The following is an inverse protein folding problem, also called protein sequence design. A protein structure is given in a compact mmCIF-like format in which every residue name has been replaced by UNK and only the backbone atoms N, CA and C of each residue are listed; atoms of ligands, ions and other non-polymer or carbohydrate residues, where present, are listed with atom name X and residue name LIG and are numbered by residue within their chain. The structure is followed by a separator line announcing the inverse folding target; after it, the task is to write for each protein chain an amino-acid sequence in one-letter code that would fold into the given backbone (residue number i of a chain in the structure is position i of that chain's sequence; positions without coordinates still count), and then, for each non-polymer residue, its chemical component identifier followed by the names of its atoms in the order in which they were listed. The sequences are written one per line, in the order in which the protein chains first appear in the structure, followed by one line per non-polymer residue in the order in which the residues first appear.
data_IF_534939085644
#
_entry.id   IF_534939085644
#
_cell.length_a   1.000
_cell.length_b   1.000
_cell.length_c   1.000
_cell.angle_alpha   90.00
_cell.angle_beta   90.00
_cell.angle_gamma   90.00
#
_symmetry.space_group_name_H-M   'P 1'
#
loop_
_entity.id
_entity.type
_entity.pdbx_description
1 polymer ?
#
# COMPACT_ATOMS: atom_id res chain seq x y z
N UNK A 1 25.89 -66.96 27.35
CA UNK A 1 25.86 -66.56 25.55
C UNK A 1 24.61 -65.49 25.45
N UNK A 2 24.91 -64.38 26.28
CA UNK A 2 23.44 -63.57 25.69
C UNK A 2 23.50 -61.92 25.66
N UNK A 3 24.48 -61.33 26.36
CA UNK A 3 24.36 -60.16 26.35
C UNK A 3 24.81 -59.52 24.95
N UNK A 4 25.53 -59.70 24.08
CA UNK A 4 25.82 -58.97 23.32
C UNK A 4 24.83 -58.36 21.79
N UNK A 5 23.99 -59.36 22.18
CA UNK A 5 23.18 -59.10 20.67
C UNK A 5 22.39 -57.72 21.09
N UNK A 6 21.67 -57.34 22.24
CA UNK A 6 20.88 -56.57 22.88
C UNK A 6 22.17 -55.09 22.76
N UNK A 7 23.38 -55.61 22.80
CA UNK A 7 23.82 -54.18 22.63
C UNK A 7 23.75 -53.91 21.35
N UNK A 8 23.68 -54.50 20.17
CA UNK A 8 23.89 -54.20 18.66
C UNK A 8 23.08 -53.66 17.90
N UNK A 9 21.69 -54.06 18.65
CA UNK A 9 20.19 -53.80 18.44
C UNK A 9 20.21 -52.07 18.69
N UNK A 10 20.57 -51.57 20.02
CA UNK A 10 20.61 -50.22 20.98
C UNK A 10 21.45 -49.31 19.82
N UNK A 11 22.50 -49.82 19.22
CA UNK A 11 23.21 -48.77 18.32
C UNK A 11 23.05 -48.71 16.82
N UNK A 12 22.08 -49.34 16.14
CA UNK A 12 21.71 -49.23 15.38
C UNK A 12 20.30 -47.97 15.07
N UNK A 13 19.65 -48.05 15.88
CA UNK A 13 18.53 -47.09 15.87
C UNK A 13 18.88 -45.29 15.44
N UNK A 14 19.66 -45.06 16.09
CA UNK A 14 19.83 -43.58 15.33
C UNK A 14 20.36 -43.34 14.46
N UNK A 15 20.50 -44.02 13.57
CA UNK A 15 20.62 -44.23 11.88
C UNK A 15 19.65 -44.12 11.28
N UNK A 16 18.28 -44.21 11.59
CA UNK A 16 17.11 -44.33 10.44
C UNK A 16 15.95 -43.34 10.88
N UNK A 17 16.89 -42.52 11.75
CA UNK A 17 16.08 -40.92 11.89
C UNK A 17 16.44 -40.19 10.22
N UNK A 18 14.99 -39.46 9.76
CA UNK A 18 15.32 -38.90 8.48
C UNK A 18 15.59 -37.05 8.65
N UNK A 19 16.47 -36.92 8.06
CA UNK A 19 17.08 -36.04 8.40
C UNK A 19 16.12 -34.85 8.74
N UNK A 20 16.01 -33.58 9.53
CA UNK A 20 14.72 -32.95 9.72
C UNK A 20 14.45 -32.18 8.91
N UNK A 21 13.38 -32.01 8.30
CA UNK A 21 12.80 -31.38 6.67
C UNK A 21 13.27 -29.99 6.85
N UNK A 22 14.54 -29.56 5.95
CA UNK A 22 14.86 -28.20 5.73
C UNK A 22 13.49 -27.24 5.84
N UNK A 23 13.31 -26.29 6.17
CA UNK A 23 12.03 -25.32 6.14
C UNK A 23 11.89 -25.01 4.68
N UNK A 24 10.16 -25.45 4.44
CA UNK A 24 9.72 -25.05 3.12
C UNK A 24 10.41 -23.84 2.78
N UNK A 25 10.77 -22.80 1.62
CA UNK A 25 10.51 -21.59 1.82
C UNK A 25 9.54 -21.34 1.50
N UNK A 26 9.02 -20.38 2.31
CA UNK A 26 7.37 -19.54 2.72
C UNK A 26 7.60 -19.24 1.25
N UNK A 27 6.49 -19.47 0.43
CA UNK A 27 6.01 -18.42 -0.37
C UNK A 27 6.23 -17.14 -0.05
N UNK A 28 7.19 -16.08 -1.03
CA UNK A 28 7.21 -14.49 -0.93
C UNK A 28 5.70 -14.15 -0.91
N UNK A 29 5.35 -12.93 0.01
CA UNK A 29 3.83 -12.80 -0.46
C UNK A 29 3.84 -12.34 -2.05
N UNK A 30 3.21 -13.22 -3.29
CA UNK A 30 3.29 -12.40 -4.19
C UNK A 30 1.80 -11.71 -4.58
N UNK A 31 2.26 -10.40 -4.67
CA UNK A 31 1.73 -9.34 -5.09
C UNK A 31 0.74 -9.22 -6.36
N UNK A 32 -0.37 -9.44 -6.43
CA UNK A 32 -1.02 -9.84 -7.80
C UNK A 32 -1.11 -8.33 -8.71
N UNK A 33 0.07 -8.17 -8.86
CA UNK A 33 0.16 -7.03 -10.18
C UNK A 33 -0.64 -6.98 -11.01
N UNK A 34 -1.59 -7.91 -11.79
CA UNK A 34 -2.61 -7.71 -12.47
C UNK A 34 -3.77 -6.94 -12.45
N UNK A 35 -3.96 -7.57 -10.79
CA UNK A 35 -5.22 -6.86 -10.11
C UNK A 35 -4.92 -5.40 -9.72
N UNK A 36 -3.72 -5.21 -9.26
CA UNK A 36 -2.90 -4.21 -8.75
C UNK A 36 -3.23 -3.00 -9.80
N UNK A 37 -2.77 -3.14 -11.14
CA UNK A 37 -3.25 -2.60 -12.07
C UNK A 37 -4.29 -2.36 -12.82
N UNK A 38 -5.17 -2.93 -13.14
CA UNK A 38 -6.40 -2.90 -13.55
C UNK A 38 -7.51 -1.80 -11.94
N UNK A 39 -7.11 -1.91 -10.54
CA UNK A 39 -7.72 -1.19 -10.02
C UNK A 39 -6.83 0.47 -9.58
N UNK A 40 -5.70 0.61 -10.11
CA UNK A 40 -5.20 1.67 -10.04
C UNK A 40 -5.74 2.65 -11.39
N UNK A 41 -6.02 1.72 -12.33
CA UNK A 41 -6.51 2.31 -13.35
C UNK A 41 -8.28 2.82 -13.16
N UNK A 42 -8.65 2.16 -12.64
CA UNK A 42 -10.19 2.82 -12.21
C UNK A 42 -9.62 3.52 -11.24
N UNK A 43 -9.12 3.44 -9.57
CA UNK A 43 -8.71 4.68 -9.44
C UNK A 43 -8.49 6.21 -9.89
N UNK A 44 -7.93 5.83 -10.72
CA UNK A 44 -6.88 7.14 -11.35
C UNK A 44 -8.44 7.61 -12.15
N UNK A 45 -9.18 6.74 -12.85
CA UNK A 45 -10.18 6.66 -13.85
C UNK A 45 -11.72 7.68 -12.61
N UNK A 46 -11.93 7.37 -11.40
CA UNK A 46 -13.07 7.95 -10.38
C UNK A 46 -12.04 9.09 -9.94
N UNK A 47 -11.12 9.46 -9.85
CA UNK A 47 -10.40 10.72 -9.37
C UNK A 47 -10.61 11.84 -10.50
N UNK A 48 -10.25 11.55 -11.50
CA UNK A 48 -10.61 12.32 -13.00
C UNK A 48 -11.98 12.37 -13.17
N UNK A 49 -12.69 11.89 -13.23
CA UNK A 49 -14.28 12.24 -12.90
C UNK A 49 -14.86 12.83 -11.94
N UNK A 50 -14.24 12.97 -10.55
CA UNK A 50 -14.84 14.10 -9.93
C UNK A 50 -15.08 15.59 -10.31
N UNK A 51 -15.86 15.99 -10.53
CA UNK A 51 -16.57 17.43 -10.68
C UNK A 51 -16.04 18.12 -9.93
N UNK A 52 -15.29 19.03 -9.55
CA UNK A 52 -14.07 19.85 -8.90
C UNK A 52 -15.67 20.90 -8.22
N UNK A 53 -16.27 20.94 -7.62
CA UNK A 53 -17.20 22.14 -7.15
C UNK A 53 -16.36 23.68 -7.45
N UNK A 54 -14.94 23.51 -7.46
CA UNK A 54 -14.19 25.14 -6.78
C UNK A 54 -13.09 25.04 -8.10
N UNK A 55 -13.33 25.23 -9.31
CA UNK A 55 -12.57 25.08 -10.49
C UNK A 55 -11.44 26.46 -10.06
N UNK A 56 -12.09 27.16 -9.56
CA UNK A 56 -11.19 28.88 -9.28
C UNK A 56 -10.19 28.96 -8.91
N UNK A 57 -10.31 27.79 -7.47
CA UNK A 57 -8.81 27.70 -6.61
C UNK A 57 -7.64 27.53 -6.94
N UNK A 58 -7.19 27.20 -8.55
CA UNK A 58 -6.56 26.55 -9.63
C UNK A 58 -5.19 27.68 -9.08
N UNK A 59 -5.26 28.84 -8.55
CA UNK A 59 -4.20 29.96 -8.87
C UNK A 59 -3.16 29.87 -7.43
N UNK A 60 -3.51 29.92 -6.52
CA UNK A 60 -2.85 29.84 -5.34
C UNK A 60 -2.00 28.82 -4.61
N UNK A 61 -0.75 29.26 -5.02
CA UNK A 61 0.37 28.32 -4.32
C UNK A 61 0.54 28.59 -2.37
N UNK A 62 -0.66 27.78 -1.97
CA UNK A 62 -0.52 27.87 -0.92
C UNK A 62 0.77 27.00 -0.37
N UNK A 63 1.53 27.39 0.07
CA UNK A 63 2.66 27.25 1.02
C UNK A 63 3.43 25.71 0.56
N UNK A 64 4.74 25.55 0.27
CA UNK A 64 4.97 24.48 -0.39
C UNK A 64 5.18 23.28 1.40
N UNK A 65 5.10 23.61 2.14
CA UNK A 65 4.96 22.84 3.21
C UNK A 65 3.85 22.06 3.34
N UNK A 66 3.81 20.39 3.20
CA UNK A 66 2.44 20.06 3.70
C UNK A 66 1.80 20.09 4.65
N UNK A 67 0.44 20.06 4.97
CA UNK A 67 -0.04 20.33 6.18
C UNK A 67 0.14 19.12 6.94
N UNK A 68 0.31 19.09 8.11
CA UNK A 68 0.57 18.24 9.26
C UNK A 68 -0.13 16.86 9.01
N UNK A 69 0.72 15.85 9.05
CA UNK A 69 -0.48 14.23 8.79
C UNK A 69 -1.10 13.68 6.86
N UNK A 70 -0.63 15.18 6.26
CA UNK A 70 -0.92 14.89 4.89
C UNK A 70 -0.57 13.69 4.39
N UNK A 71 -1.56 12.89 3.56
CA UNK A 71 -0.83 11.92 2.21
C UNK A 71 0.43 11.98 2.04
N UNK A 72 1.93 10.35 2.30
CA UNK A 72 3.06 10.84 1.12
C UNK A 72 3.21 11.09 0.28
N UNK A 73 3.87 12.12 -0.37
CA UNK A 73 4.27 11.67 -2.04
C UNK A 73 5.15 10.52 -2.28
N UNK A 74 5.03 10.45 -3.44
CA UNK A 74 5.79 9.64 -4.09
C UNK A 74 7.04 10.20 -4.59
N UNK A 75 8.47 10.25 -3.58
CA UNK A 75 9.72 10.83 -4.19
C UNK A 75 10.62 9.89 -5.06
N UNK A 76 11.73 11.01 -5.40
CA UNK A 76 13.14 10.36 -6.27
C UNK A 76 13.12 8.95 -4.52
N UNK A 77 13.95 9.34 -3.91
CA UNK A 77 14.08 8.31 -2.93
C UNK A 77 13.37 7.23 -2.57
N UNK A 78 12.54 7.11 -3.18
CA UNK A 78 11.29 5.83 -2.76
C UNK A 78 11.75 4.90 -3.77
N UNK A 79 12.40 5.31 -5.38
CA UNK A 79 12.93 3.46 -5.71
C UNK A 79 11.63 3.05 -6.34
N UNK A 80 11.16 4.15 -7.20
CA UNK A 80 9.82 3.53 -7.87
C UNK A 80 10.07 4.18 -9.34
N UNK A 81 11.16 4.17 -9.63
CA UNK A 81 12.04 4.29 -10.85
C UNK A 81 12.17 3.01 -11.68
N UNK A 82 11.69 2.44 -12.79
CA UNK A 82 11.76 1.35 -13.50
C UNK A 82 12.75 0.37 -13.29
N UNK A 83 14.45 0.74 -13.40
CA UNK A 83 15.50 0.17 -13.04
C UNK A 83 14.95 -0.55 -11.30
N UNK A 84 15.16 -0.03 -10.52
CA UNK A 84 14.72 -0.61 -9.08
C UNK A 84 13.67 -1.11 -8.60
N UNK A 85 12.43 -0.88 -9.85
CA UNK A 85 11.10 -1.89 -9.58
C UNK A 85 11.71 -3.38 -9.98
N UNK A 86 12.45 -3.32 -11.21
CA UNK A 86 12.99 -4.49 -11.74
C UNK A 86 14.23 -5.92 -10.97
N UNK A 87 14.37 -4.97 -9.69
CA UNK A 87 15.38 -5.75 -9.42
C UNK A 87 15.11 -5.55 -7.56
N UNK A 88 14.29 -4.81 -7.03
CA UNK A 88 14.00 -4.84 -5.39
C UNK A 88 12.81 -3.19 -5.55
N UNK A 89 11.13 -4.07 -5.47
CA UNK A 89 10.07 -3.46 -5.29
C UNK A 89 9.55 -2.69 -3.59
N UNK A 90 10.72 -3.47 -3.06
CA UNK A 90 9.81 -3.46 -1.50
C UNK A 90 9.83 -1.76 -1.17
N UNK A 91 10.46 -1.22 -1.25
CA UNK A 91 10.79 0.80 -0.81
C UNK A 91 9.91 1.02 -1.28
N UNK A 92 9.12 1.03 -2.88
CA UNK A 92 8.18 1.54 -3.54
C UNK A 92 6.85 1.16 -3.00
N UNK A 93 6.67 0.12 -2.90
CA UNK A 93 5.73 -0.63 -1.93
C UNK A 93 5.12 -0.24 -1.00
N UNK A 94 6.32 -0.04 -0.06
CA UNK A 94 6.19 0.48 1.19
C UNK A 94 5.30 1.98 1.58
N UNK A 95 6.24 2.55 0.04
CA UNK A 95 5.73 3.79 0.17
C UNK A 95 3.94 4.01 -0.55
N UNK A 96 3.90 3.25 -1.71
CA UNK A 96 2.68 2.99 -2.12
C UNK A 96 1.54 2.90 -1.22
N UNK A 97 1.80 1.80 -0.14
CA UNK A 97 0.92 1.71 1.07
C UNK A 97 0.81 2.33 1.79
N UNK A 98 1.60 3.35 2.25
CA UNK A 98 2.04 4.31 3.11
C UNK A 98 0.42 5.12 2.82
N UNK A 99 1.14 5.72 1.25
CA UNK A 99 0.14 6.70 1.06
C UNK A 99 -1.52 5.94 0.88
N UNK A 100 -1.64 5.01 0.47
CA UNK A 100 -3.34 4.74 0.63
C UNK A 100 -3.96 4.43 1.62
N UNK A 101 -3.38 3.56 2.92
CA UNK A 101 -3.09 4.36 4.42
C UNK A 101 -3.79 5.46 4.62
N UNK A 102 -3.02 6.71 4.04
CA UNK A 102 -3.29 7.73 4.16
C UNK A 102 -4.34 8.67 4.10
N UNK A 103 -4.41 8.34 2.39
CA UNK A 103 -5.97 8.20 1.54
C UNK A 103 -7.49 7.98 2.17
N UNK A 104 -6.95 6.45 2.67
CA UNK A 104 -8.03 6.00 3.02
C UNK A 104 -8.77 6.97 4.50
N UNK A 105 -7.64 7.16 5.38
CA UNK A 105 -8.12 7.82 6.59
C UNK A 105 -8.46 9.34 6.35
N UNK A 106 -7.80 9.60 5.18
CA UNK A 106 -8.28 11.35 4.61
C UNK A 106 -10.08 11.25 4.27
N UNK A 107 -10.14 10.33 3.34
CA UNK A 107 -11.28 9.92 3.09
C UNK A 107 -12.03 9.27 4.32
N UNK A 108 -12.30 9.34 4.98
CA UNK A 108 -12.95 8.80 6.24
C UNK A 108 -12.74 9.85 7.50
N UNK A 109 -12.08 10.93 7.25
CA UNK A 109 -11.83 12.41 8.19
C UNK A 109 -13.44 13.01 7.84
N UNK A 110 -13.14 13.85 8.91
CA UNK A 110 -14.39 15.43 8.84
C UNK A 110 -14.24 16.20 7.27
N UNK A 111 -13.73 15.93 7.34
CA UNK A 111 -13.20 17.05 5.73
C UNK A 111 -14.02 15.93 4.39
N UNK A 112 -14.18 15.16 4.33
CA UNK A 112 -14.99 14.18 2.99
C UNK A 112 -16.56 14.07 4.21
N UNK A 113 -16.54 14.35 5.41
CA UNK A 113 -18.31 13.58 6.04
C UNK A 113 -19.40 13.68 5.59
N UNK A 114 -19.38 15.88 4.49
CA UNK A 114 -20.85 15.76 3.95
C UNK A 114 -20.70 15.62 2.49
N UNK A 115 -19.66 15.22 1.41
CA UNK A 115 -19.22 14.99 0.45
C UNK A 115 -18.44 13.12 0.65
N UNK A 116 -19.23 12.60 0.82
CA UNK A 116 -18.33 11.11 0.83
C UNK A 116 -18.28 10.20 -0.93
N UNK A 117 -17.54 9.53 -1.37
CA UNK A 117 -16.23 9.09 -1.91
C UNK A 117 -16.77 7.70 -2.28
N UNK A 118 -17.86 6.54 -1.96
CA UNK A 118 -17.94 5.85 -1.77
C UNK A 118 -17.30 4.56 -3.34
N UNK A 119 -16.95 4.95 -3.97
CA UNK A 119 -16.45 4.39 -5.11
C UNK A 119 -15.03 4.63 -4.92
N UNK A 120 -14.60 5.35 -4.76
CA UNK A 120 -13.22 6.14 -4.24
C UNK A 120 -12.37 5.27 -3.02
N UNK A 121 -13.24 5.11 -1.92
CA UNK A 121 -13.44 4.75 -0.67
C UNK A 121 -13.27 2.76 -0.95
N UNK A 122 -13.51 2.23 -1.58
CA UNK A 122 -13.65 0.90 -2.04
C UNK A 122 -12.84 0.51 -3.02
N UNK A 123 -12.22 1.68 -4.36
CA UNK A 123 -10.89 0.96 -4.36
C UNK A 123 -10.03 1.40 -4.02
N UNK A 124 -9.58 2.18 -2.99
CA UNK A 124 -8.38 2.00 -1.96
C UNK A 124 -8.51 1.01 -1.17
N UNK A 125 -9.68 0.46 -0.33
CA UNK A 125 -9.86 -0.61 0.18
C UNK A 125 -9.51 -2.01 0.04
N UNK A 126 -9.58 -2.01 -1.58
CA UNK A 126 -9.50 -3.08 -2.66
C UNK A 126 -7.86 -3.35 -2.80
N UNK A 127 -7.29 -1.81 -3.28
CA UNK A 127 -5.66 -2.31 -3.51
C UNK A 127 -5.26 -2.28 -2.19
N UNK A 128 -5.38 -1.70 -1.49
CA UNK A 128 -4.82 -1.79 0.24
C UNK A 128 -4.63 -3.83 0.43
N UNK A 129 -6.08 -3.98 0.26
CA UNK A 129 -5.89 -5.57 0.64
C UNK A 129 -4.82 -6.78 -0.60
N UNK A 130 -4.76 -5.97 -1.75
CA UNK A 130 -3.70 -6.76 -2.65
C UNK A 130 -2.44 -6.85 -2.45
N UNK A 131 -2.31 -5.28 -1.43
CA UNK A 131 -0.78 -4.86 -1.21
C UNK A 131 -0.55 -5.26 0.38
N UNK A 132 -1.11 -5.71 0.83
CA UNK A 132 -1.32 -6.17 2.42
C UNK A 132 -1.35 -7.52 2.46
N UNK A 133 -0.01 -8.44 2.41
CA UNK A 133 -0.45 -9.57 3.16
C UNK A 133 0.17 -10.50 4.40
N UNK A 134 0.91 -9.47 5.04
CA UNK A 134 1.16 -9.88 6.18
C UNK A 134 1.46 -9.05 7.67
N UNK A 135 1.58 -7.46 7.17
CA UNK A 135 1.88 -6.81 8.65
C UNK A 135 0.77 -5.84 8.81
N UNK A 136 -0.17 -6.37 10.02
CA UNK A 136 -0.99 -5.71 10.69
C UNK A 136 -0.55 -3.96 10.66
N UNK A 137 -1.59 -2.97 10.66
CA UNK A 137 -1.79 -1.90 10.31
C UNK A 137 -1.25 -1.30 11.81
N UNK A 138 0.14 -0.50 12.02
CA UNK A 138 0.18 0.03 13.51
C UNK A 138 -1.29 1.09 13.36
N UNK A 139 -1.91 2.11 14.49
CA UNK A 139 -2.85 2.87 14.40
C UNK A 139 -2.68 4.01 14.38
N UNK A 140 -2.71 4.48 13.08
CA UNK A 140 -2.59 5.95 12.70
C UNK A 140 -2.52 6.93 13.75
N UNK A 141 -1.79 7.89 13.80
CA UNK A 141 -2.60 9.02 14.48
C UNK A 141 -4.04 9.76 13.80
N UNK A 142 -5.12 9.58 14.56
CA UNK A 142 -6.23 10.42 13.92
C UNK A 142 -6.03 11.37 13.25
N UNK A 143 -6.64 12.25 12.22
CA UNK A 143 -6.25 13.46 11.68
C UNK A 143 -6.97 14.32 12.42
N UNK A 144 -6.05 15.35 12.41
CA UNK A 144 -6.58 16.97 13.66
C UNK A 144 -7.70 17.10 12.90
N UNK A 145 -8.99 17.81 13.43
CA UNK A 145 -10.22 17.81 13.64
C UNK A 145 -9.85 19.20 12.65
N UNK A 146 -10.85 19.57 11.21
CA UNK A 146 -10.35 20.39 10.60
C UNK A 146 -11.20 21.44 10.73
N UNK A 147 -11.37 22.69 10.71
CA UNK A 147 -11.75 24.13 10.28
C UNK A 147 -12.78 24.09 9.05
N UNK A 148 -14.06 24.15 9.65
CA UNK A 148 -15.33 24.03 8.29
C UNK A 148 -15.07 24.15 7.04
N UNK A 149 -15.10 25.75 7.53
CA UNK A 149 -14.52 27.11 6.55
C UNK A 149 -13.28 26.25 5.51
N UNK A 150 -12.14 25.67 5.95
CA UNK A 150 -11.25 25.08 5.07
C UNK A 150 -11.37 23.63 4.47
N UNK A 151 -12.77 23.15 4.80
CA UNK A 151 -12.93 22.18 4.49
C UNK A 151 -12.92 21.67 2.29
N UNK A 152 -13.77 22.85 1.76
CA UNK A 152 -14.12 22.81 0.66
C UNK A 152 -12.24 22.75 -0.15
N UNK A 153 -11.24 24.09 0.68
CA UNK A 153 -10.08 23.75 -0.43
C UNK A 153 -9.58 22.62 0.33
N UNK A 154 -9.51 21.70 1.30
CA UNK A 154 -8.65 21.01 2.15
C UNK A 154 -9.40 19.72 0.78
N UNK A 155 -10.53 19.45 0.88
CA UNK A 155 -11.05 18.60 -0.61
C UNK A 155 -10.23 18.48 -1.54
N UNK A 156 -10.33 20.14 -2.14
CA UNK A 156 -9.92 19.78 -3.79
C UNK A 156 -8.56 19.52 -3.87
N UNK A 157 -7.47 20.02 -2.38
CA UNK A 157 -6.43 19.94 -2.66
C UNK A 157 -5.81 18.21 -2.09
N UNK A 158 -6.66 17.77 -1.23
CA UNK A 158 -6.87 16.22 -1.00
C UNK A 158 -6.68 15.84 -2.51
N UNK A 159 -7.86 15.61 -3.45
CA UNK A 159 -7.90 14.91 -4.51
C UNK A 159 -7.32 15.46 -5.98
N UNK A 160 -6.39 16.59 -5.74
CA UNK A 160 -5.59 17.00 -6.55
C UNK A 160 -4.39 16.31 -6.24
N UNK A 161 -3.79 15.97 -4.94
CA UNK A 161 -2.68 15.61 -4.89
C UNK A 161 -3.04 13.73 -4.99
N UNK A 162 -4.18 13.04 -4.78
CA UNK A 162 -4.33 11.72 -5.29
C UNK A 162 -4.33 11.49 -6.60
N UNK A 163 -4.94 12.58 -7.02
CA UNK A 163 -4.90 12.46 -8.87
C UNK A 163 -3.02 12.32 -9.30
N UNK A 164 -2.34 12.79 -8.58
CA UNK A 164 -0.96 12.83 -8.90
C UNK A 164 -0.20 11.55 -8.42
N UNK A 165 -0.70 11.16 -6.87
CA UNK A 165 -0.25 9.94 -6.22
C UNK A 165 -0.75 8.63 -7.25
N UNK A 166 -1.82 8.94 -7.25
CA UNK A 166 -2.74 7.73 -8.40
C UNK A 166 -2.13 7.24 -9.75
N UNK A 167 -1.44 8.46 -10.48
CA UNK A 167 -0.61 8.28 -11.60
C UNK A 167 0.48 8.20 -11.54
N UNK A 168 1.63 7.92 -10.31
CA UNK A 168 2.42 7.38 -10.08
C UNK A 168 2.06 5.58 -9.86
N UNK A 169 1.55 5.41 -9.30
CA UNK A 169 1.36 4.36 -8.40
C UNK A 169 0.77 3.73 -9.97
N UNK A 170 -0.19 3.97 -10.83
CA UNK A 170 -0.81 3.32 -12.07
C UNK A 170 0.42 2.97 -12.52
N UNK A 171 1.41 3.56 -12.68
CA UNK A 171 2.95 3.47 -13.89
C UNK A 171 3.87 2.28 -13.13
N UNK A 172 3.55 2.43 -11.82
CA UNK A 172 4.33 1.33 -11.12
C UNK A 172 3.62 -0.31 -11.20
N UNK A 173 2.54 0.11 -11.06
CA UNK A 173 1.79 -1.51 -11.10
C UNK A 173 1.49 -2.08 -12.81
N UNK A 174 1.85 -1.01 -13.38
CA UNK A 174 1.67 -1.30 -15.04
C UNK A 174 2.98 -1.61 -15.25
N UNK A 175 3.88 -1.26 -15.10
CA UNK A 175 5.35 -1.33 -15.20
C UNK A 175 5.30 -3.09 -14.32
N UNK A 176 5.27 -3.37 -13.34
CA UNK A 176 5.87 -4.79 -12.36
C UNK A 176 4.63 -5.66 -13.32
N UNK A 177 3.29 -5.51 -14.01
CA UNK A 177 2.56 -6.21 -14.40
C UNK A 177 2.80 -6.21 -15.94
N UNK A 178 3.88 -5.97 -16.57
CA UNK A 178 4.39 -6.45 -17.71
C UNK A 178 5.86 -7.38 -17.76
#
# INVERSE_FOLDING_TARGET
MAPLLHLCLCLCLPLLLPPPAAPTPIPAPHTDWAACKSLSRELSRLVTTLKEPHRFLDETQLSEEDPKHWPPRIRCSDACDPSTLDTNNTRCLQRILQGLHHYRDLLGSDIFTANRLPGLEAALDQLLGLIQQEHGHPPHPSMTPSETWAQPLLQHLALQRLQSFAAIMSRVFTHSAS
#
